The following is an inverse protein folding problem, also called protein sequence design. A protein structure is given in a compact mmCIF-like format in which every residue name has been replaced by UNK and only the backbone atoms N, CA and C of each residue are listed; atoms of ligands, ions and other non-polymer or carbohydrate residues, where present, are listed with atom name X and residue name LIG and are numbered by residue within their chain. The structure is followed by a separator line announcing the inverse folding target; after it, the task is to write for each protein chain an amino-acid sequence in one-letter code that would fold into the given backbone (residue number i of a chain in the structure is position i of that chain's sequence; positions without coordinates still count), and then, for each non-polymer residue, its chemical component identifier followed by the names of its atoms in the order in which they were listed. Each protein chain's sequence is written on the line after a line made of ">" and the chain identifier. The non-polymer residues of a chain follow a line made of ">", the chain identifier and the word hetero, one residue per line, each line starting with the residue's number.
data_IF_878430114704
#
_entry.id   IF_878430114704
#
_cell.length_a   1.000
_cell.length_b   1.000
_cell.length_c   1.000
_cell.angle_alpha   90.00
_cell.angle_beta   90.00
_cell.angle_gamma   90.00
#
_symmetry.space_group_name_H-M   'P 1'
#
loop_
_entity.id
_entity.type
_entity.pdbx_description
1 polymer ?
#
# COMPACT_ATOMS: atom_id res chain seq x y z
N UNK A 1 5.99 13.03 14.26
CA UNK A 1 4.87 14.03 13.86
C UNK A 1 4.09 12.43 12.79
N UNK A 2 2.85 12.42 13.59
CA UNK A 2 2.03 10.86 12.37
C UNK A 2 1.60 11.61 11.55
N UNK A 3 1.49 11.14 9.95
CA UNK A 3 0.37 11.39 8.88
C UNK A 3 0.55 10.45 8.01
N UNK A 4 -0.37 10.30 7.36
CA UNK A 4 -0.93 9.51 6.02
C UNK A 4 -0.81 9.98 4.59
N UNK A 5 -0.85 9.22 3.65
CA UNK A 5 -1.57 9.74 2.46
C UNK A 5 -1.67 8.95 1.66
N UNK A 6 -3.45 8.85 0.88
CA UNK A 6 -4.22 8.32 0.82
C UNK A 6 -3.29 7.63 -1.06
N UNK A 7 -2.92 6.16 -1.33
CA UNK A 7 -2.33 5.70 -2.29
C UNK A 7 -3.70 5.31 -3.42
N UNK A 8 -3.91 6.07 -4.58
CA UNK A 8 -4.70 5.23 -5.10
C UNK A 8 -4.48 5.13 -6.73
N UNK A 9 -3.01 4.51 -6.81
CA UNK A 9 -2.39 4.00 -8.10
C UNK A 9 -1.25 2.79 -7.89
N UNK A 10 -0.77 1.99 -8.57
CA UNK A 10 0.18 1.21 -8.66
C UNK A 10 1.61 1.82 -9.04
N UNK A 11 1.50 3.60 -9.77
CA UNK A 11 2.15 4.01 -10.20
C UNK A 11 2.88 5.09 -9.22
N UNK A 12 2.12 5.10 -7.92
CA UNK A 12 2.24 6.57 -6.79
C UNK A 12 4.10 6.05 -6.42
N UNK A 13 4.61 6.63 -6.30
CA UNK A 13 5.44 7.17 -5.06
C UNK A 13 6.03 5.67 -3.82
N UNK A 14 4.37 5.74 -3.22
CA UNK A 14 4.53 5.37 -2.35
C UNK A 14 3.93 3.72 -2.09
N UNK A 15 3.56 3.08 -3.65
CA UNK A 15 3.25 2.01 -3.77
C UNK A 15 4.14 0.83 -3.04
N UNK A 16 5.78 1.20 -4.10
CA UNK A 16 6.30 -0.04 -3.79
C UNK A 16 6.69 -0.21 -2.54
N UNK A 17 7.07 0.67 -1.53
CA UNK A 17 7.76 0.36 -0.26
C UNK A 17 6.51 -0.07 0.76
N UNK A 18 5.10 -0.07 0.41
CA UNK A 18 4.18 -0.48 0.70
C UNK A 18 4.20 -1.94 0.52
N UNK A 19 4.20 -2.33 -1.01
CA UNK A 19 3.62 -3.28 -1.72
C UNK A 19 4.82 -4.47 -1.19
N UNK A 20 6.46 -3.64 -0.94
CA UNK A 20 7.26 -4.80 -0.20
C UNK A 20 7.02 -5.10 1.33
N UNK A 21 6.39 -3.97 1.77
CA UNK A 21 6.05 -4.30 3.66
C UNK A 21 4.86 -5.19 3.51
N UNK A 22 3.53 -5.48 2.78
CA UNK A 22 2.77 -6.38 2.54
C UNK A 22 3.38 -7.41 2.05
N UNK A 23 4.45 -7.84 1.11
CA UNK A 23 4.95 -8.81 0.93
C UNK A 23 5.66 -9.44 2.03
N UNK A 24 6.08 -8.94 3.15
CA UNK A 24 6.67 -9.51 4.13
C UNK A 24 5.87 -9.82 5.20
N UNK A 25 4.51 -9.36 5.22
CA UNK A 25 3.77 -9.12 6.35
C UNK A 25 3.18 -10.79 6.63
N UNK A 26 2.65 -10.96 5.41
CA UNK A 26 1.85 -11.99 4.66
C UNK A 26 2.45 -13.25 4.33
N UNK A 27 2.03 -14.55 4.56
CA UNK A 27 2.42 -15.43 3.69
C UNK A 27 2.02 -15.71 2.06
N UNK A 28 2.92 -16.19 1.45
CA UNK A 28 2.54 -16.16 -0.07
C UNK A 28 1.42 -16.10 -0.31
N UNK A 29 0.75 -17.50 0.07
CA UNK A 29 -1.15 -17.53 -0.78
C UNK A 29 -1.94 -16.63 -0.39
N UNK A 30 -1.63 -15.75 1.19
CA UNK A 30 -2.48 -14.79 1.61
C UNK A 30 -2.53 -13.72 0.63
N UNK A 31 -1.40 -13.24 0.08
CA UNK A 31 -0.78 -12.42 -0.87
C UNK A 31 -1.63 -12.17 -2.17
N UNK A 32 -2.37 -11.02 -2.38
CA UNK A 32 -3.00 -10.78 -3.62
C UNK A 32 -2.02 -10.38 -4.82
N UNK A 33 -2.47 -11.03 -5.35
CA UNK A 33 -1.40 -10.98 -6.88
C UNK A 33 -1.56 -9.36 -8.21
N UNK A 34 -1.00 -9.29 -8.60
CA UNK A 34 -0.51 -7.77 -9.15
C UNK A 34 -1.90 -7.10 -9.61
N UNK A 35 -2.33 -7.99 -10.37
CA UNK A 35 -3.98 -7.88 -11.19
C UNK A 35 -5.04 -7.08 -9.84
N UNK A 36 -4.67 -7.91 -9.00
CA UNK A 36 -5.79 -8.15 -7.65
C UNK A 36 -5.21 -6.78 -6.99
N UNK A 37 -3.99 -6.65 -7.04
CA UNK A 37 -4.00 -5.00 -5.95
C UNK A 37 -4.34 -3.89 -6.92
N UNK A 38 -4.30 -3.77 -8.70
CA UNK A 38 -4.51 -2.80 -9.30
C UNK A 38 -6.42 -3.14 -9.15
N UNK A 39 -7.51 -3.58 -9.27
CA UNK A 39 -8.30 -3.94 -9.00
C UNK A 39 -8.91 -3.42 -7.77
N UNK A 40 -7.78 -3.71 -6.27
CA UNK A 40 -8.59 -2.91 -5.33
C UNK A 40 -8.44 -1.83 -5.54
N UNK A 41 -7.09 -1.12 -6.05
CA UNK A 41 -7.21 0.49 -5.85
C UNK A 41 -8.08 1.28 -6.92
N UNK A 42 -8.25 0.79 -7.91
CA UNK A 42 -9.42 1.39 -8.65
C UNK A 42 -10.80 1.12 -8.01
N UNK A 43 -10.86 0.63 -6.75
CA UNK A 43 -12.21 0.89 -6.07
C UNK A 43 -11.95 1.82 -5.12
N UNK A 44 -13.28 2.45 -5.47
CA UNK A 44 -13.18 3.83 -4.97
C UNK A 44 -14.06 3.61 -3.83
N UNK A 45 -13.91 2.44 -3.10
CA UNK A 45 -14.38 2.48 -1.72
C UNK A 45 -13.27 1.28 -1.05
N UNK A 46 -12.39 1.47 -1.77
CA UNK A 46 -11.17 0.87 -1.26
C UNK A 46 -10.13 1.86 -0.34
N UNK A 47 -9.47 1.79 0.78
CA UNK A 47 -8.58 2.70 1.37
C UNK A 47 -7.38 2.35 1.21
N UNK A 48 -6.21 2.86 0.84
CA UNK A 48 -5.06 2.06 0.83
C UNK A 48 -3.89 3.36 1.36
N UNK A 49 -3.62 3.09 2.57
CA UNK A 49 -2.69 4.50 3.26
C UNK A 49 -1.38 3.81 3.22
N UNK A 50 -0.49 4.86 3.09
CA UNK A 50 1.20 4.81 3.41
C UNK A 50 0.96 6.30 4.85
N UNK A 51 1.46 5.43 5.88
CA UNK A 51 1.70 5.94 7.18
C UNK A 51 2.81 6.84 7.07
N UNK A 52 3.37 7.83 8.17
CA UNK A 52 4.50 8.48 8.07
C UNK A 52 4.51 9.07 9.56
N UNK A 53 6.17 8.41 9.87
CA UNK A 53 6.08 9.32 11.49
C UNK A 53 7.66 10.40 11.41
N UNK A 54 7.75 11.26 11.24
CA UNK A 54 8.18 12.77 11.07
C UNK A 54 8.99 12.20 9.49
N UNK A 55 8.00 11.99 8.92
CA UNK A 55 8.57 12.06 7.35
C UNK A 55 9.39 10.58 6.75
N UNK A 56 9.59 9.59 8.07
CA UNK A 56 9.61 8.44 7.66
C UNK A 56 8.34 7.35 7.22
N UNK A 57 8.82 6.98 6.44
CA UNK A 57 7.63 5.67 6.37
C UNK A 57 7.90 4.41 7.30
N UNK A 58 6.40 4.41 7.67
CA UNK A 58 6.20 3.14 8.91
C UNK A 58 5.04 2.09 8.47
N UNK A 59 4.40 2.13 7.47
CA UNK A 59 3.67 1.46 7.51
C UNK A 59 2.44 1.72 6.34
#
# INVERSE_FOLDING_TARGET
>A
MLNSERVTSTDSSHFPPLDALYGRALPWHEQREAEAKQQALDNPHYELEAWFDDGQFIG
#
